data_IF_852330029380
#
_entry.id   IF_852330029380
#
_cell.length_a   1.000
_cell.length_b   1.000
_cell.length_c   1.000
_cell.angle_alpha   90.00
_cell.angle_beta   90.00
_cell.angle_gamma   90.00
#
_symmetry.space_group_name_H-M   'P 1'
#
loop_
_entity.id
_entity.type
_entity.pdbx_description
1 polymer ?
#
# COMPACT_ATOMS: atom_id res chain seq x y z
N UNK A 1 28.07 -30.29 33.12
CA UNK A 1 27.39 -28.88 33.05
C UNK A 1 27.50 -28.29 30.94
N UNK A 2 28.70 -28.31 30.75
CA UNK A 2 29.22 -27.82 29.49
C UNK A 2 28.13 -28.62 28.64
N UNK A 3 27.76 -29.77 28.70
CA UNK A 3 26.69 -30.27 27.10
C UNK A 3 25.37 -30.14 27.78
N UNK A 4 24.85 -29.68 28.78
CA UNK A 4 23.16 -29.26 29.23
C UNK A 4 23.26 -27.86 29.22
N UNK A 5 24.11 -27.42 29.23
CA UNK A 5 23.96 -25.51 28.20
C UNK A 5 23.83 -25.86 27.05
N UNK A 6 25.09 -26.36 26.64
CA UNK A 6 25.05 -26.45 24.80
C UNK A 6 23.57 -27.21 24.50
N UNK A 7 22.92 -27.67 24.80
CA UNK A 7 21.71 -28.54 24.34
C UNK A 7 20.79 -27.69 24.88
N UNK A 8 20.20 -27.02 25.88
CA UNK A 8 19.59 -25.65 26.30
C UNK A 8 20.25 -24.41 24.36
N UNK A 9 20.30 -23.80 24.74
CA UNK A 9 20.70 -23.02 23.77
C UNK A 9 20.90 -23.60 22.54
N UNK A 10 21.38 -24.43 21.96
CA UNK A 10 20.73 -25.36 20.79
C UNK A 10 18.93 -25.87 21.03
N UNK A 11 18.39 -26.37 21.27
CA UNK A 11 17.19 -25.98 21.80
C UNK A 11 16.43 -24.61 21.63
N UNK A 12 16.50 -23.43 22.54
CA UNK A 12 16.18 -22.33 22.63
C UNK A 12 16.27 -21.36 20.91
N UNK A 13 17.69 -21.96 20.29
CA UNK A 13 17.96 -20.94 18.85
C UNK A 13 16.82 -22.01 17.89
N UNK A 14 16.56 -23.40 18.15
CA UNK A 14 15.54 -24.02 17.41
C UNK A 14 14.27 -23.65 17.54
N UNK A 15 13.70 -22.75 18.19
CA UNK A 15 12.25 -22.16 18.70
C UNK A 15 12.51 -21.09 18.02
N UNK A 16 13.33 -20.52 17.67
CA UNK A 16 13.63 -19.02 16.81
C UNK A 16 13.25 -19.10 15.71
N UNK A 17 13.32 -20.51 15.02
CA UNK A 17 13.10 -20.30 13.97
C UNK A 17 11.73 -21.03 13.34
N UNK A 18 11.04 -21.08 14.05
CA UNK A 18 9.52 -21.75 13.81
C UNK A 18 8.67 -21.02 14.39
N UNK A 19 9.05 -18.73 14.09
CA UNK A 19 8.28 -17.92 14.74
C UNK A 19 7.87 -17.19 13.58
N UNK A 20 8.07 -17.34 12.45
CA UNK A 20 7.34 -17.52 11.47
C UNK A 20 6.47 -18.08 10.13
N UNK A 21 5.37 -18.78 10.80
CA UNK A 21 4.06 -19.17 10.79
C UNK A 21 3.22 -18.15 10.81
N UNK A 22 2.97 -16.80 10.42
CA UNK A 22 2.04 -16.35 10.49
C UNK A 22 1.19 -16.77 8.46
N UNK A 23 0.82 -17.52 8.46
CA UNK A 23 -0.55 -18.17 7.61
C UNK A 23 -2.13 -17.11 7.82
N UNK A 24 -1.88 -16.61 7.60
CA UNK A 24 -2.89 -15.64 7.71
C UNK A 24 -3.59 -15.96 6.24
N UNK A 25 -4.49 -16.87 5.98
CA UNK A 25 -4.89 -16.76 4.30
C UNK A 25 -5.60 -15.30 3.92
N UNK A 26 -3.97 -15.01 2.84
CA UNK A 26 -4.15 -13.60 2.05
C UNK A 26 -5.74 -13.43 1.65
N UNK A 27 -6.37 -13.26 2.79
CA UNK A 27 -7.88 -12.46 2.36
C UNK A 27 -7.68 -11.34 0.83
N UNK A 28 -8.02 -11.56 -0.13
CA UNK A 28 -7.72 -11.12 -1.33
C UNK A 28 -7.98 -8.94 -1.09
N UNK A 29 -6.79 -8.56 -1.06
CA UNK A 29 -7.00 -7.40 -0.61
C UNK A 29 -8.41 -6.64 -1.38
N UNK A 30 -8.60 -7.46 -2.77
CA UNK A 30 -10.07 -6.95 -3.15
C UNK A 30 -11.12 -7.31 -2.28
N UNK A 31 -11.23 -8.16 -1.35
CA UNK A 31 -12.21 -7.92 -0.53
C UNK A 31 -11.98 -7.14 0.72
N UNK A 32 -10.83 -6.73 1.19
CA UNK A 32 -10.63 -5.49 1.79
C UNK A 32 -11.21 -4.00 1.25
N UNK A 33 -10.89 -3.83 0.17
CA UNK A 33 -11.17 -2.53 -0.48
C UNK A 33 -12.58 -2.40 -0.83
N UNK A 34 -13.35 -3.94 -1.07
CA UNK A 34 -14.82 -3.46 -1.46
C UNK A 34 -15.57 -2.72 -0.30
N UNK A 35 -14.99 -3.47 1.14
CA UNK A 35 -16.03 -3.22 2.11
C UNK A 35 -15.38 -1.29 2.59
N UNK A 36 -14.55 -0.50 1.90
CA UNK A 36 -14.81 1.00 2.32
C UNK A 36 -15.45 1.75 1.80
N UNK A 37 -16.00 2.52 2.60
CA UNK A 37 -16.32 3.46 1.63
C UNK A 37 -15.45 4.75 0.83
N UNK A 38 -15.10 4.61 0.15
CA UNK A 38 -14.30 4.96 -0.94
C UNK A 38 -14.50 6.22 -1.82
N UNK A 39 -14.63 7.22 -2.14
CA UNK A 39 -15.29 8.63 -3.18
C UNK A 39 -14.61 7.68 -4.69
N UNK A 40 -15.73 7.52 -5.09
CA UNK A 40 -16.02 7.38 -6.73
C UNK A 40 -16.80 8.01 -7.22
N UNK A 41 -16.50 7.94 -8.63
CA UNK A 41 -17.03 8.81 -9.77
C UNK A 41 -16.13 9.73 -10.46
N UNK A 42 -17.01 10.68 -11.51
CA UNK A 42 -16.18 11.97 -11.95
C UNK A 42 -15.55 12.70 -10.57
N UNK A 43 -14.28 13.59 -11.30
CA UNK A 43 -13.12 14.36 -10.71
C UNK A 43 -14.25 15.92 -10.49
N UNK A 44 -14.62 16.63 -10.08
CA UNK A 44 -15.08 17.48 -9.67
C UNK A 44 -14.15 18.83 -9.01
N UNK A 45 -13.22 19.43 -10.04
CA UNK A 45 -12.63 20.17 -9.41
C UNK A 45 -12.67 21.92 -9.60
N UNK A 46 -12.78 22.42 -8.37
CA UNK A 46 -13.18 24.00 -7.89
C UNK A 46 -12.05 24.25 -8.14
N UNK A 47 -12.16 25.36 -8.70
CA UNK A 47 -11.10 26.92 -8.78
C UNK A 47 -10.19 26.31 -10.16
N UNK A 48 -9.00 26.80 -10.35
CA UNK A 48 -8.20 27.34 -11.86
C UNK A 48 -7.58 25.53 -11.45
N UNK A 49 -7.99 24.81 -12.38
CA UNK A 49 -7.23 23.27 -12.94
C UNK A 49 -6.00 23.39 -12.99
N UNK A 50 -4.97 24.24 -12.96
CA UNK A 50 -3.56 24.80 -13.02
C UNK A 50 -2.84 23.80 -11.35
N UNK A 51 -2.97 22.88 -11.15
CA UNK A 51 -2.33 22.31 -10.46
C UNK A 51 -0.92 22.14 -10.10
N UNK A 52 -0.44 22.42 -11.06
CA UNK A 52 1.17 21.95 -11.75
C UNK A 52 1.43 20.28 -12.12
N UNK A 53 2.63 20.37 -12.51
CA UNK A 53 3.30 19.14 -12.71
C UNK A 53 3.71 17.90 -11.98
N UNK A 54 3.47 16.70 -11.76
CA UNK A 54 3.64 15.79 -11.06
C UNK A 54 4.35 14.88 -11.76
N UNK A 55 5.71 14.25 -12.22
CA UNK A 55 6.20 13.58 -13.01
C UNK A 55 7.11 12.14 -12.17
N UNK A 56 6.30 11.15 -11.84
CA UNK A 56 7.06 10.03 -10.92
C UNK A 56 7.04 8.75 -11.66
N UNK A 57 8.39 8.34 -11.74
CA UNK A 57 8.64 7.01 -12.32
C UNK A 57 8.29 5.96 -12.37
N UNK A 58 7.21 5.45 -12.87
CA UNK A 58 6.54 4.34 -12.47
C UNK A 58 6.75 3.22 -13.41
N UNK A 59 7.46 1.95 -13.23
CA UNK A 59 7.18 0.64 -14.33
C UNK A 59 5.83 0.02 -14.49
N UNK A 60 5.47 0.72 -14.98
CA UNK A 60 3.89 0.40 -14.78
C UNK A 60 3.24 0.88 -16.39
N UNK A 61 2.39 0.20 -16.93
CA UNK A 61 1.74 0.94 -18.14
C UNK A 61 1.23 2.76 -18.19
N UNK A 62 1.94 2.46 -19.24
CA UNK A 62 1.68 4.41 -19.79
C UNK A 62 0.28 4.92 -18.71
N UNK A 63 -0.83 4.39 -19.26
CA UNK A 63 -2.43 4.95 -18.74
C UNK A 63 -2.50 4.48 -17.52
N UNK A 64 -1.48 4.24 -16.57
CA UNK A 64 -1.87 3.50 -15.06
C UNK A 64 -0.73 5.05 -14.42
N UNK A 65 0.31 5.03 -14.79
CA UNK A 65 1.16 6.19 -15.08
C UNK A 65 0.62 7.49 -14.95
N UNK A 66 0.09 7.95 -15.87
CA UNK A 66 -0.80 9.28 -15.78
C UNK A 66 -1.74 9.54 -15.19
N UNK A 67 -2.62 8.48 -14.48
CA UNK A 67 -3.36 8.68 -13.49
C UNK A 67 -3.10 8.13 -12.03
N UNK A 68 -1.85 7.58 -11.85
CA UNK A 68 -0.80 8.35 -10.66
C UNK A 68 -0.06 9.20 -10.62
N UNK A 69 0.26 9.61 -11.62
CA UNK A 69 0.62 11.49 -11.91
C UNK A 69 -0.71 11.85 -11.05
N UNK A 70 -1.74 12.16 -11.46
CA UNK A 70 -2.21 12.96 -11.52
C UNK A 70 -3.14 12.66 -10.25
N UNK A 71 -2.71 11.77 -9.53
CA UNK A 71 -3.46 11.51 -8.33
C UNK A 71 -2.68 12.19 -7.27
N UNK A 72 -1.41 11.84 -7.41
CA UNK A 72 -0.20 12.50 -6.95
C UNK A 72 -0.24 14.09 -6.77
N UNK A 73 -0.50 14.67 -7.92
CA UNK A 73 -1.05 16.15 -8.37
C UNK A 73 -1.90 16.72 -7.22
N UNK A 74 -2.96 15.60 -7.29
CA UNK A 74 -4.19 15.92 -6.50
C UNK A 74 -4.02 16.20 -4.87
N UNK A 75 -3.41 14.96 -4.46
CA UNK A 75 -2.59 15.46 -3.15
C UNK A 75 -2.19 16.58 -2.85
N UNK A 76 -0.88 16.06 -4.39
CA UNK A 76 -0.38 17.59 -3.54
C UNK A 76 -1.27 19.00 -3.54
N UNK A 77 -2.40 19.21 -3.99
CA UNK A 77 -2.86 20.48 -4.25
C UNK A 77 -3.95 20.34 -2.96
N UNK A 78 -3.85 19.50 -1.80
CA UNK A 78 -4.80 19.38 -1.23
C UNK A 78 -6.43 18.61 -1.38
N UNK A 79 -6.52 18.12 -2.71
CA UNK A 79 -7.82 17.59 -3.34
C UNK A 79 -8.06 16.43 -3.19
N UNK A 80 -7.77 16.00 -1.68
CA UNK A 80 -7.35 14.57 -1.40
C UNK A 80 -8.52 13.72 -1.84
N UNK A 81 -10.09 14.27 -1.45
CA UNK A 81 -11.37 13.81 -2.02
C UNK A 81 -11.43 13.20 -3.55
N UNK A 82 -10.60 14.18 -4.47
CA UNK A 82 -10.02 13.95 -5.91
C UNK A 82 -9.56 12.77 -6.18
N UNK A 83 -8.13 12.95 -5.18
CA UNK A 83 -7.50 12.06 -5.43
C UNK A 83 -7.66 10.97 -5.17
N UNK A 84 -8.81 10.06 -3.95
CA UNK A 84 -9.34 9.58 -3.67
C UNK A 84 -10.01 8.48 -4.85
N UNK A 85 -10.55 9.30 -5.61
CA UNK A 85 -11.05 8.68 -7.02
C UNK A 85 -10.72 8.45 -7.74
N UNK A 86 -9.07 8.65 -7.87
CA UNK A 86 -8.41 8.61 -8.89
C UNK A 86 -7.50 7.06 -8.80
N UNK A 87 -7.10 6.53 -7.47
CA UNK A 87 -6.88 5.70 -7.00
C UNK A 87 -7.71 4.48 -6.60
N UNK A 88 -9.41 4.68 -6.83
CA UNK A 88 -9.80 3.71 -6.22
C UNK A 88 -10.40 3.17 -7.75
#
# INVERSE_FOLDING_TARGET
MFRLTKILTSLVLFVFLFSCKNDKPATSQSETFANLELNRGDLLLCGDPNFGEVSFSLSCRYDLREKFNLGLTLIHSFEYAEAEKVFV
#
